data_IF_043752000800
#
_entry.id   IF_043752000800
#
_cell.length_a   1.000
_cell.length_b   1.000
_cell.length_c   1.000
_cell.angle_alpha   90.00
_cell.angle_beta   90.00
_cell.angle_gamma   90.00
#
_symmetry.space_group_name_H-M   'P 1'
#
loop_
_entity.id
_entity.type
_entity.pdbx_description
1 polymer ?
#
# COMPACT_ATOMS: atom_id res chain seq x y z
N UNK A 1 26.22 -11.19 1.78
CA UNK A 1 25.65 -10.28 0.89
C UNK A 1 25.47 -10.45 -0.60
N UNK A 2 24.61 -11.66 -0.92
CA UNK A 2 24.21 -11.93 -1.75
C UNK A 2 22.75 -12.12 -1.60
N UNK A 3 21.95 -12.46 -0.54
CA UNK A 3 20.69 -12.36 -0.17
C UNK A 3 20.06 -11.71 -0.16
N UNK A 4 19.92 -10.69 0.75
CA UNK A 4 19.79 -8.96 0.97
C UNK A 4 19.33 -8.60 -0.22
N UNK A 5 19.92 -8.54 -1.68
CA UNK A 5 19.32 -8.20 -2.68
C UNK A 5 18.55 -8.49 -3.21
N UNK A 6 18.12 -10.18 -3.55
CA UNK A 6 16.96 -10.96 -3.66
C UNK A 6 15.72 -10.41 -3.16
N UNK A 7 15.96 -10.31 -1.72
CA UNK A 7 14.77 -10.09 -0.70
C UNK A 7 14.00 -9.29 -1.75
N UNK A 8 14.64 -7.97 -1.40
CA UNK A 8 14.97 -6.64 -2.10
C UNK A 8 14.08 -6.66 -3.17
N UNK A 9 14.25 -7.22 -4.11
CA UNK A 9 13.97 -7.03 -5.65
C UNK A 9 12.24 -7.71 -5.91
N UNK A 10 11.74 -9.10 -4.30
CA UNK A 10 11.06 -9.20 -4.36
C UNK A 10 9.84 -8.40 -3.90
N UNK A 11 10.09 -7.56 -2.61
CA UNK A 11 10.35 -6.92 -2.12
C UNK A 11 8.97 -6.04 -2.67
N UNK A 12 9.71 -4.99 -3.81
CA UNK A 12 9.50 -4.08 -4.74
C UNK A 12 8.73 -4.53 -5.85
N UNK A 13 8.76 -5.68 -5.91
CA UNK A 13 7.64 -6.39 -7.29
C UNK A 13 6.52 -6.41 -6.51
N UNK A 14 6.38 -7.44 -5.17
CA UNK A 14 4.99 -7.01 -4.55
C UNK A 14 4.30 -5.60 -3.98
N UNK A 15 5.35 -4.71 -3.56
CA UNK A 15 4.68 -3.55 -3.76
C UNK A 15 4.28 -2.76 -5.17
N UNK A 16 4.47 -3.31 -6.21
CA UNK A 16 4.31 -2.31 -7.61
C UNK A 16 2.97 -3.53 -8.23
N UNK A 17 2.84 -4.44 -7.77
CA UNK A 17 1.40 -5.27 -8.09
C UNK A 17 0.96 -5.27 -7.15
N UNK A 18 0.76 -4.88 -5.87
CA UNK A 18 0.02 -4.60 -4.75
C UNK A 18 -0.78 -2.62 -5.24
N UNK A 19 0.20 -1.86 -5.88
CA UNK A 19 0.03 -0.72 -6.41
C UNK A 19 -0.60 -0.75 -7.61
N UNK A 20 -0.80 -2.07 -8.44
CA UNK A 20 -1.82 -2.25 -9.17
C UNK A 20 -2.90 -2.51 -8.75
N UNK A 21 -3.50 -2.74 -7.98
CA UNK A 21 -4.76 -3.06 -7.16
C UNK A 21 -5.48 -4.48 -7.21
N UNK A 22 -4.21 -5.38 -7.36
CA UNK A 22 -4.72 -7.03 -7.44
C UNK A 22 -4.69 -7.12 -5.81
N UNK A 23 -5.30 -8.46 -5.69
CA UNK A 23 -5.62 -8.61 -4.17
C UNK A 23 -4.31 -9.93 -3.57
N UNK A 24 -3.92 -9.91 -2.27
CA UNK A 24 -2.99 -10.44 -2.06
C UNK A 24 -2.84 -11.89 -2.40
N UNK A 25 -4.10 -12.64 -3.17
CA UNK A 25 -4.18 -13.93 -3.38
C UNK A 25 -3.68 -14.08 -4.84
N UNK A 26 -4.33 -13.31 -5.68
CA UNK A 26 -3.69 -12.53 -7.28
C UNK A 26 -2.69 -12.63 -6.83
N UNK A 27 -1.69 -11.55 -6.22
CA UNK A 27 -0.21 -11.39 -6.63
C UNK A 27 0.60 -12.64 -6.43
N UNK A 28 -0.24 -13.81 -5.26
CA UNK A 28 0.80 -14.47 -5.00
C UNK A 28 0.78 -15.75 -6.36
N UNK A 29 -0.46 -15.93 -6.91
CA UNK A 29 -0.55 -16.71 -8.17
C UNK A 29 -0.01 -15.86 -8.84
N UNK A 30 0.32 -15.18 -9.27
CA UNK A 30 1.03 -14.28 -10.40
C UNK A 30 2.32 -14.11 -10.26
N UNK A 31 2.84 -14.20 -9.02
CA UNK A 31 4.76 -14.68 -8.38
C UNK A 31 5.11 -16.05 -8.53
N UNK A 32 3.84 -17.09 -8.47
CA UNK A 32 4.52 -18.35 -8.31
C UNK A 32 4.54 -19.09 -10.33
N UNK A 33 3.35 -18.42 -10.80
CA UNK A 33 3.51 -18.63 -12.30
C UNK A 33 4.11 -17.47 -13.37
N UNK A 34 4.65 -16.49 -13.03
CA UNK A 34 5.37 -15.45 -13.86
C UNK A 34 6.55 -15.22 -13.09
N UNK A 35 7.15 -15.80 -12.09
CA UNK A 35 8.21 -15.51 -11.61
C UNK A 35 9.32 -16.38 -11.38
N UNK A 36 8.45 -17.91 -11.35
CA UNK A 36 8.75 -19.17 -10.76
C UNK A 36 9.23 -18.94 -8.79
N UNK A 37 8.74 -17.62 -8.70
CA UNK A 37 9.59 -17.12 -7.02
C UNK A 37 8.25 -18.19 -6.22
N UNK A 38 8.85 -19.15 -5.46
CA UNK A 38 8.32 -19.14 -4.41
C UNK A 38 7.97 -18.33 -2.78
N UNK A 39 7.32 -17.29 -2.57
CA UNK A 39 6.97 -16.65 -1.52
C UNK A 39 5.89 -17.64 -0.68
N UNK A 40 6.30 -17.40 0.64
CA UNK A 40 5.35 -17.47 1.16
C UNK A 40 4.07 -16.40 1.54
N UNK A 41 2.38 -16.94 1.50
CA UNK A 41 1.86 -15.88 1.75
C UNK A 41 2.03 -14.87 3.00
N UNK A 42 2.22 -15.51 3.95
CA UNK A 42 3.42 -14.76 5.32
C UNK A 42 3.88 -13.50 4.86
N UNK A 43 5.08 -14.34 3.85
CA UNK A 43 5.94 -12.96 3.84
C UNK A 43 5.43 -11.93 2.88
N UNK A 44 4.60 -12.31 2.08
CA UNK A 44 3.80 -10.75 1.09
C UNK A 44 2.83 -10.39 2.33
N UNK A 45 2.23 -11.15 3.37
CA UNK A 45 1.61 -10.36 4.32
C UNK A 45 1.99 -9.49 4.84
N UNK A 46 3.26 -9.56 5.45
CA UNK A 46 4.00 -8.90 6.20
C UNK A 46 4.66 -7.43 5.36
N UNK A 47 4.97 -7.66 4.45
CA UNK A 47 5.62 -6.66 3.36
C UNK A 47 4.53 -5.56 3.15
N UNK A 48 3.03 -5.84 2.71
CA UNK A 48 2.02 -5.05 2.17
C UNK A 48 1.75 -4.40 3.97
N UNK A 49 1.26 -5.33 5.03
CA UNK A 49 1.52 -4.59 6.15
C UNK A 49 2.57 -3.42 6.80
N UNK A 50 3.13 -3.70 6.45
CA UNK A 50 4.25 -2.41 6.52
C UNK A 50 4.41 -1.29 5.72
N UNK A 51 3.72 -1.53 4.61
CA UNK A 51 3.52 -0.41 3.56
C UNK A 51 2.30 0.23 4.16
N UNK A 52 1.52 -0.42 4.48
CA UNK A 52 -0.21 -0.41 4.85
C UNK A 52 0.05 0.62 6.03
N UNK A 53 0.82 0.26 6.95
CA UNK A 53 1.48 0.67 8.06
C UNK A 53 1.90 2.13 7.96
N UNK A 54 2.98 2.59 6.72
CA UNK A 54 3.37 3.72 6.42
C UNK A 54 2.63 4.39 5.73
N UNK A 55 1.70 4.46 5.31
CA UNK A 55 0.57 4.71 4.19
C UNK A 55 -0.17 5.44 5.00
N UNK A 56 -0.92 4.57 6.40
CA UNK A 56 -1.64 5.33 7.96
C UNK A 56 -0.68 6.14 8.48
N UNK A 57 0.65 6.27 8.71
CA UNK A 57 1.12 7.16 9.38
C UNK A 57 1.30 8.69 8.36
N UNK A 58 1.64 8.56 7.06
CA UNK A 58 1.50 9.41 5.95
C UNK A 58 0.02 10.03 6.49
N UNK A 59 -1.31 9.26 6.30
CA UNK A 59 -2.56 9.95 6.49
C UNK A 59 -2.68 10.85 7.71
N UNK A 60 -1.87 10.31 8.55
CA UNK A 60 -1.79 11.01 9.90
C UNK A 60 -0.92 12.10 10.34
N UNK A 61 -0.54 12.25 9.48
CA UNK A 61 0.64 13.75 9.33
C UNK A 61 -0.27 14.97 9.60
N UNK A 62 0.19 15.84 10.52
CA UNK A 62 -0.51 17.25 11.10
C UNK A 62 -0.47 17.88 9.48
N UNK A 63 -1.65 18.44 8.69
CA UNK A 63 -2.10 19.42 7.58
C UNK A 63 -1.18 21.14 8.32
N UNK A 64 -0.86 21.41 7.21
CA UNK A 64 -0.55 22.79 7.56
C UNK A 64 -1.94 23.70 7.85
N UNK A 65 -1.16 24.96 8.84
CA UNK A 65 -2.74 25.75 8.98
C UNK A 65 -3.07 26.54 8.02
N UNK A 66 -2.54 26.76 6.89
CA UNK A 66 -2.95 27.64 5.79
C UNK A 66 -2.97 26.85 4.50
N UNK A 67 -4.38 26.82 3.94
CA UNK A 67 -4.36 26.11 2.30
C UNK A 67 -5.13 27.16 1.63
N UNK A 68 -4.39 28.04 0.84
CA UNK A 68 -5.15 28.88 0.44
C UNK A 68 -6.47 28.19 -0.59
N UNK A 69 -6.29 27.16 -1.42
CA UNK A 69 -6.94 26.23 -1.99
C UNK A 69 -6.75 24.72 -1.99
N UNK A 70 -8.52 24.41 -2.07
CA UNK A 70 -8.34 22.86 -0.83
C UNK A 70 -8.78 21.94 -2.25
N UNK A 71 -8.77 21.36 -3.02
CA UNK A 71 -10.01 20.40 -3.97
C UNK A 71 -10.26 19.65 -3.50
N UNK A 72 -11.51 19.02 -3.35
CA UNK A 72 -12.30 17.94 -2.36
C UNK A 72 -12.71 17.29 -4.42
N UNK A 73 -12.44 16.20 -4.44
CA UNK A 73 -12.73 15.21 -5.75
C UNK A 73 -13.53 14.10 -4.93
N UNK A 74 -14.71 13.96 -5.30
CA UNK A 74 -15.99 12.60 -5.05
C UNK A 74 -15.98 11.72 -6.16
N UNK A 75 -14.80 10.95 -5.73
CA UNK A 75 -14.77 9.67 -6.35
C UNK A 75 -16.13 8.40 -5.97
N UNK A 76 -16.95 8.45 -7.05
CA UNK A 76 -18.05 7.94 -7.08
C UNK A 76 -17.95 6.12 -6.67
N UNK A 77 -16.65 5.75 -6.70
CA UNK A 77 -16.44 4.03 -6.04
C UNK A 77 -16.47 4.62 -4.40
N UNK A 78 -17.28 2.99 -4.24
CA UNK A 78 -17.39 2.92 -2.85
C UNK A 78 -16.34 2.59 -1.70
N UNK A 79 -15.02 3.56 -1.48
CA UNK A 79 -14.21 3.41 -0.71
C UNK A 79 -14.66 3.99 0.69
N UNK A 80 -14.70 2.61 1.44
CA UNK A 80 -14.97 2.51 2.93
C UNK A 80 -14.67 4.24 3.67
N UNK A 81 -15.31 4.50 4.53
CA UNK A 81 -14.91 5.55 4.95
C UNK A 81 -14.00 5.33 6.52
N UNK A 82 -12.91 5.39 5.45
CA UNK A 82 -11.68 5.45 7.07
C UNK A 82 -10.91 7.13 7.39
N UNK A 83 -12.00 7.27 8.38
CA UNK A 83 -11.28 8.63 9.16
C UNK A 83 -10.60 9.66 8.28
N UNK A 84 -11.02 10.22 7.12
CA UNK A 84 -10.55 11.39 6.58
C UNK A 84 -11.16 12.56 7.28
N UNK A 85 -12.67 12.53 7.73
CA UNK A 85 -13.30 13.64 8.04
C UNK A 85 -13.22 14.29 9.44
N UNK A 86 -12.11 13.56 10.29
CA UNK A 86 -12.03 14.19 11.90
C UNK A 86 -11.61 15.53 12.11
N UNK A 87 -10.89 15.86 10.80
CA UNK A 87 -9.70 16.84 10.88
C UNK A 87 -10.10 18.38 10.77
N UNK A 88 -10.96 18.20 9.85
CA UNK A 88 -11.61 19.54 9.37
C UNK A 88 -12.28 20.58 9.96
N UNK A 89 -12.44 20.35 11.74
CA UNK A 89 -13.49 21.43 12.40
C UNK A 89 -12.83 21.36 13.85
N UNK A 90 -11.46 22.24 14.16
CA UNK A 90 -11.31 23.16 14.64
C UNK A 90 -10.16 23.86 14.45
#
# INVERSE_FOLDING_TARGET
MSLYSVDNIKEKLVISLYAKGMSVSDIEEEMREIYEIELSTSAISIITNKVNQAAQEWQNRPLDPVYLIVWMILPILTFQPINCFGNFVH
#
